data_IF_499250097761
#
_entry.id   IF_499250097761
#
_cell.length_a   1.000
_cell.length_b   1.000
_cell.length_c   1.000
_cell.angle_alpha   90.00
_cell.angle_beta   90.00
_cell.angle_gamma   90.00
#
_symmetry.space_group_name_H-M   'P 1'
#
loop_
_entity.id
_entity.type
_entity.pdbx_description
1 polymer ?
#
# COMPACT_ATOMS: atom_id res chain seq x y z
N UNK A 1 -10.12 44.29 47.90
CA UNK A 1 -9.86 43.85 45.85
C UNK A 1 -8.65 43.12 45.87
N UNK A 2 -8.85 41.77 45.93
CA UNK A 2 -9.50 40.90 46.37
C UNK A 2 -10.62 40.50 44.51
N UNK A 3 -9.72 40.03 43.61
CA UNK A 3 -10.79 39.65 42.40
C UNK A 3 -9.61 39.12 41.58
N UNK A 4 -9.34 38.09 40.85
CA UNK A 4 -10.31 36.91 40.26
C UNK A 4 -9.47 35.99 39.30
N UNK A 5 -9.85 34.96 39.93
CA UNK A 5 -8.88 33.21 38.63
C UNK A 5 -7.90 33.94 39.03
N UNK A 6 -6.50 33.08 39.06
CA UNK A 6 -6.92 31.31 39.08
C UNK A 6 -7.79 30.88 38.10
N UNK A 7 -7.16 30.13 37.42
CA UNK A 7 -7.57 28.89 36.27
C UNK A 7 -6.36 28.17 35.89
N UNK A 8 -5.36 27.95 36.84
CA UNK A 8 -5.06 26.66 36.26
C UNK A 8 -5.89 26.05 36.51
N UNK A 9 -6.31 25.13 35.49
CA UNK A 9 -7.30 23.94 35.38
C UNK A 9 -6.46 22.51 36.10
N UNK A 10 -7.33 22.60 37.68
CA UNK A 10 -6.25 21.40 38.11
C UNK A 10 -7.31 20.46 37.62
N UNK A 11 -6.74 19.69 37.13
CA UNK A 11 -6.41 18.30 36.30
C UNK A 11 -6.57 17.95 37.94
N UNK A 12 -7.74 17.81 38.65
CA UNK A 12 -8.11 16.83 40.04
C UNK A 12 -7.38 15.79 39.86
N UNK A 13 -6.33 15.85 40.87
CA UNK A 13 -6.10 14.32 41.27
C UNK A 13 -7.09 13.68 42.17
N UNK A 14 -7.76 12.91 41.20
CA UNK A 14 -9.37 12.17 42.26
C UNK A 14 -8.06 11.42 43.75
N UNK A 15 -8.20 11.88 44.90
CA UNK A 15 -7.63 11.06 45.86
C UNK A 15 -7.98 9.64 45.92
N UNK A 16 -7.34 8.68 44.48
CA UNK A 16 -7.24 7.46 44.23
C UNK A 16 -6.17 7.64 44.88
N UNK A 17 -6.32 5.66 45.61
CA UNK A 17 -5.25 5.15 46.34
C UNK A 17 -3.89 4.98 45.65
N UNK A 18 -2.70 5.24 46.34
CA UNK A 18 -1.58 5.11 45.60
C UNK A 18 -1.19 4.22 44.87
N UNK A 19 -2.12 2.82 45.06
CA UNK A 19 -1.83 1.80 44.21
C UNK A 19 -2.05 2.32 42.59
N UNK A 20 -3.57 3.16 42.60
CA UNK A 20 -3.88 3.92 40.92
C UNK A 20 -3.10 4.55 40.96
N UNK A 21 -1.83 5.44 41.54
CA UNK A 21 -1.39 6.65 40.85
C UNK A 21 -0.03 5.77 40.18
N UNK A 22 0.34 4.46 40.99
CA UNK A 22 1.55 3.80 40.37
C UNK A 22 0.60 2.78 39.10
N UNK A 23 -0.47 2.51 39.09
CA UNK A 23 -0.53 1.77 38.23
C UNK A 23 -0.84 2.83 36.62
N UNK A 24 -1.03 3.85 37.00
CA UNK A 24 -1.53 4.95 36.54
C UNK A 24 0.35 5.83 35.91
N UNK A 25 1.02 5.48 36.36
CA UNK A 25 2.27 5.30 36.09
C UNK A 25 2.89 4.85 35.10
N UNK A 26 2.49 3.60 35.97
CA UNK A 26 2.90 2.45 35.06
C UNK A 26 2.63 2.47 33.37
N UNK A 27 0.97 2.63 33.32
CA UNK A 27 0.53 2.60 32.41
C UNK A 27 0.58 3.38 31.44
N UNK A 28 1.33 5.03 31.65
CA UNK A 28 1.87 5.72 31.03
C UNK A 28 3.50 5.36 30.34
N UNK A 29 4.19 5.00 30.87
CA UNK A 29 5.26 4.21 30.36
C UNK A 29 5.06 3.24 29.44
N UNK A 30 4.63 2.19 29.90
CA UNK A 30 3.78 1.42 28.59
C UNK A 30 3.10 1.71 27.64
N UNK A 31 2.51 2.33 27.62
CA UNK A 31 2.25 3.49 26.32
C UNK A 31 2.81 4.10 25.41
N UNK A 32 3.92 4.96 26.06
CA UNK A 32 5.33 5.70 25.51
C UNK A 32 5.78 4.01 24.61
N UNK A 33 6.33 3.01 25.69
CA UNK A 33 7.27 2.44 25.24
C UNK A 33 6.73 1.38 23.70
N UNK A 34 5.25 1.25 24.60
CA UNK A 34 4.24 0.28 23.04
C UNK A 34 4.48 1.13 21.57
N UNK A 35 4.25 2.32 22.10
CA UNK A 35 3.68 3.60 20.35
C UNK A 35 5.67 3.48 20.03
N UNK A 36 6.40 3.11 20.52
CA UNK A 36 7.29 3.80 20.51
C UNK A 36 8.68 2.24 19.56
N UNK A 37 8.81 1.57 20.03
CA UNK A 37 9.04 -0.17 19.75
C UNK A 37 8.77 -0.36 18.66
N UNK A 38 7.28 -0.46 18.74
CA UNK A 38 6.73 -1.41 17.37
C UNK A 38 7.01 -0.21 15.74
N UNK A 39 7.15 0.28 15.85
CA UNK A 39 7.57 1.39 14.54
C UNK A 39 8.98 1.18 14.32
N UNK A 40 9.86 1.57 15.76
CA UNK A 40 11.84 1.14 15.46
C UNK A 40 12.01 0.15 14.76
N UNK A 41 11.28 -1.29 15.33
CA UNK A 41 11.72 -2.69 14.74
C UNK A 41 11.39 -2.31 13.45
N UNK A 42 10.47 -2.12 12.81
CA UNK A 42 9.87 -1.85 11.25
C UNK A 42 10.48 -0.93 10.43
N UNK A 43 10.76 -0.08 10.95
CA UNK A 43 11.82 0.89 10.24
C UNK A 43 13.59 0.74 10.17
N UNK A 44 13.93 0.03 11.23
CA UNK A 44 15.54 -0.68 11.71
C UNK A 44 15.30 -1.59 10.10
N UNK A 45 14.31 -2.83 9.58
CA UNK A 45 14.30 -3.68 9.41
C UNK A 45 14.48 -3.24 8.17
N UNK A 46 13.63 -2.30 7.37
CA UNK A 46 13.67 -1.76 6.17
C UNK A 46 14.84 -0.84 5.98
N UNK A 47 15.28 -0.42 6.58
CA UNK A 47 16.66 0.15 6.61
C UNK A 47 18.15 -0.45 6.75
N UNK A 48 17.89 -1.66 7.31
CA UNK A 48 19.05 -2.61 6.91
C UNK A 48 18.55 -3.41 5.47
N UNK A 49 17.35 -4.12 5.07
CA UNK A 49 17.14 -4.25 3.95
C UNK A 49 17.53 -3.68 2.59
N UNK A 50 17.54 -2.39 2.63
CA UNK A 50 17.85 -1.30 1.53
C UNK A 50 19.59 -1.45 1.60
N UNK A 51 19.67 -1.66 2.80
CA UNK A 51 21.25 -1.44 2.65
C UNK A 51 21.87 -3.27 2.16
N UNK A 52 20.97 -4.18 2.63
CA UNK A 52 21.44 -5.89 2.10
C UNK A 52 21.18 -5.88 0.54
N UNK A 53 20.17 -5.02 0.01
CA UNK A 53 19.59 -5.29 -1.25
C UNK A 53 20.57 -4.53 -2.02
N UNK A 54 21.47 -3.47 -1.88
CA UNK A 54 23.02 -3.33 -2.74
C UNK A 54 23.96 -4.29 -3.10
N UNK A 55 23.83 -3.50 -4.74
CA UNK A 55 24.48 -5.06 -5.93
C UNK A 55 25.46 -4.06 -6.46
N UNK A 56 26.94 -4.98 -6.76
CA UNK A 56 27.56 -4.37 -7.83
C UNK A 56 27.46 -4.04 -8.94
N UNK A 57 27.84 -3.09 -9.72
CA UNK A 57 27.16 -2.38 -10.82
C UNK A 57 26.34 -1.32 -10.40
N UNK A 58 25.30 -1.32 -9.43
CA UNK A 58 24.07 -0.31 -8.94
C UNK A 58 24.82 1.23 -8.75
N UNK A 59 24.43 2.31 -9.28
CA UNK A 59 24.38 3.46 -9.57
C UNK A 59 23.93 4.12 -7.76
N UNK A 60 24.57 4.88 -7.35
CA UNK A 60 23.79 5.11 -5.85
C UNK A 60 24.19 6.48 -5.85
N UNK A 61 23.24 7.30 -4.75
CA UNK A 61 23.88 8.77 -4.51
C UNK A 61 23.95 8.73 -2.53
N UNK A 62 25.29 9.34 -2.64
CA UNK A 62 25.14 9.13 -1.02
C UNK A 62 24.98 10.52 -0.60
N UNK A 63 24.71 10.61 0.77
CA UNK A 63 23.89 11.48 1.60
C UNK A 63 24.90 12.99 1.60
N UNK A 64 26.05 12.76 0.70
CA UNK A 64 26.61 14.10 -0.04
C UNK A 64 26.45 14.90 -0.82
N UNK A 65 25.17 14.12 -1.56
CA UNK A 65 25.26 13.86 -3.23
C UNK A 65 26.10 13.45 -4.05
N UNK A 66 27.26 12.79 -3.78
CA UNK A 66 28.05 12.14 -4.86
C UNK A 66 27.13 11.25 -5.32
N UNK A 67 26.90 10.84 -6.56
CA UNK A 67 26.71 10.28 -7.36
C UNK A 67 28.05 9.48 -7.84
N UNK A 68 27.76 7.81 -7.71
CA UNK A 68 29.13 6.90 -8.90
C UNK A 68 28.21 5.68 -8.67
N UNK A 69 29.08 4.03 -9.05
CA UNK A 69 29.14 3.08 -9.73
C UNK A 69 29.70 2.25 -8.47
N UNK A 70 29.07 1.25 -7.71
CA UNK A 70 29.32 0.58 -6.93
C UNK A 70 29.89 -0.28 -7.28
N UNK A 71 31.81 -0.41 -6.95
CA UNK A 71 32.59 -1.65 -7.78
C UNK A 71 32.52 -2.93 -6.92
N UNK A 72 32.43 -2.57 -5.45
CA UNK A 72 32.87 -3.69 -4.77
C UNK A 72 31.68 -3.59 -3.49
N UNK A 73 31.28 -4.55 -2.97
CA UNK A 73 30.23 -4.73 -1.84
C UNK A 73 30.94 -5.21 -0.73
N UNK A 74 30.98 -5.24 0.62
CA UNK A 74 31.59 -5.53 2.17
C UNK A 74 30.46 -5.44 2.76
N UNK A 75 29.84 -5.51 3.97
CA UNK A 75 28.95 -6.03 4.82
C UNK A 75 28.80 -4.54 5.33
N UNK A 76 30.22 -3.56 5.95
CA UNK A 76 29.80 -2.55 6.22
C UNK A 76 30.23 -1.45 5.55
N UNK A 77 31.24 -2.03 4.44
CA UNK A 77 31.71 -0.49 3.59
C UNK A 77 31.36 -0.94 2.07
N UNK A 78 31.56 -0.07 0.86
CA UNK A 78 31.51 -0.09 -0.49
C UNK A 78 32.26 0.55 -1.03
N UNK A 79 33.13 0.18 -2.01
CA UNK A 79 33.95 0.89 -3.20
C UNK A 79 33.25 1.48 -3.84
N UNK A 80 33.03 2.70 -4.43
CA UNK A 80 32.09 3.29 -5.50
C UNK A 80 33.68 4.17 -6.36
N UNK A 81 33.08 4.37 -7.70
CA UNK A 81 33.95 4.93 -8.62
C UNK A 81 33.00 6.00 -8.57
N UNK A 82 33.35 6.85 -8.72
CA UNK A 82 33.07 8.70 -9.02
C UNK A 82 33.67 9.54 -9.67
N UNK A 83 33.00 9.65 -10.64
CA UNK A 83 33.76 11.17 -11.41
C UNK A 83 33.89 10.38 -12.75
N UNK A 84 34.38 11.20 -13.73
CA UNK A 84 35.56 10.89 -14.87
C UNK A 84 36.81 10.10 -14.36
N UNK A 85 37.26 10.32 -13.59
CA UNK A 85 38.68 10.24 -13.27
C UNK A 85 38.67 8.46 -12.53
N UNK A 86 37.15 8.00 -12.76
CA UNK A 86 37.20 6.80 -11.99
C UNK A 86 37.80 6.02 -10.34
N UNK A 87 37.56 7.34 -9.77
CA UNK A 87 38.55 7.60 -8.40
C UNK A 87 37.32 6.45 -7.54
N UNK A 88 38.65 5.55 -7.23
CA UNK A 88 38.10 4.37 -6.04
C UNK A 88 37.61 5.25 -4.75
N UNK A 89 36.64 5.02 -4.11
CA UNK A 89 36.57 5.86 -2.78
C UNK A 89 35.84 4.77 -1.77
N UNK A 90 36.18 4.18 -1.01
CA UNK A 90 35.32 3.87 -0.16
C UNK A 90 34.51 4.63 1.19
N UNK A 91 32.89 4.30 0.71
CA UNK A 91 32.18 4.27 1.83
C UNK A 91 31.42 3.75 2.66
N UNK A 92 31.14 3.99 4.14
CA UNK A 92 30.44 3.32 4.50
C UNK A 92 28.95 2.83 4.27
N UNK A 93 28.30 1.79 4.32
CA UNK A 93 26.81 1.42 3.80
C UNK A 93 25.68 2.32 4.57
N UNK A 94 25.87 2.47 5.32
CA UNK A 94 25.00 3.68 6.16
C UNK A 94 25.02 5.16 5.02
N UNK A 95 26.12 5.30 4.55
CA UNK A 95 26.27 7.06 3.61
C UNK A 95 25.61 6.97 2.60
N UNK A 96 24.27 5.44 2.51
CA UNK A 96 24.14 5.53 1.04
C UNK A 96 22.15 6.22 0.89
N UNK A 97 22.04 6.82 0.80
CA UNK A 97 21.00 7.39 0.72
C UNK A 97 19.85 7.14 -0.28
N UNK A 98 20.14 6.74 -1.43
CA UNK A 98 19.96 6.29 -2.90
C UNK A 98 20.39 5.46 -4.10
N UNK A 99 19.67 4.31 -3.97
CA UNK A 99 20.11 3.78 -5.47
C UNK A 99 19.11 3.66 -6.08
N UNK A 100 20.08 4.21 -7.25
CA UNK A 100 18.93 5.20 -8.41
C UNK A 100 18.74 3.69 -9.94
N UNK A 101 19.50 2.79 -9.47
CA UNK A 101 18.99 1.38 -10.52
C UNK A 101 18.14 0.70 -9.99
N UNK A 102 17.98 0.65 -8.65
CA UNK A 102 16.68 -0.13 -7.83
C UNK A 102 15.65 0.35 -7.46
N UNK A 103 15.37 1.99 -7.59
CA UNK A 103 14.60 2.75 -7.82
C UNK A 103 13.78 2.99 -9.22
N UNK A 104 14.96 2.38 -10.21
CA UNK A 104 14.38 3.00 -11.83
C UNK A 104 13.47 1.48 -11.79
N UNK A 105 14.27 0.18 -11.25
CA UNK A 105 13.33 -0.81 -11.69
C UNK A 105 12.13 -1.13 -10.50
N UNK A 106 11.94 -0.42 -9.17
CA UNK A 106 10.80 -0.62 -8.62
C UNK A 106 9.83 0.60 -9.26
N UNK A 107 10.33 1.26 -10.15
CA UNK A 107 9.26 2.38 -10.67
C UNK A 107 8.80 2.07 -12.37
N UNK A 108 9.46 0.83 -12.59
CA UNK A 108 9.26 0.25 -13.86
C UNK A 108 8.06 -1.25 -13.33
N UNK A 109 8.22 -1.76 -12.47
CA UNK A 109 7.81 -2.87 -12.18
C UNK A 109 6.09 -2.21 -11.42
N UNK A 110 5.93 -1.30 -10.82
CA UNK A 110 4.91 -0.52 -10.23
C UNK A 110 4.09 0.27 -11.78
N UNK A 111 4.53 0.12 -12.41
CA UNK A 111 4.17 1.17 -13.93
C UNK A 111 3.80 -0.24 -14.61
N UNK A 112 4.22 -1.17 -14.86
CA UNK A 112 4.09 -2.67 -15.33
C UNK A 112 2.85 -3.40 -14.57
N UNK A 113 2.82 -3.66 -13.23
CA UNK A 113 1.63 -3.62 -12.72
C UNK A 113 0.17 -3.08 -12.47
N UNK A 114 0.61 -1.86 -12.25
CA UNK A 114 -0.21 -0.34 -12.63
C UNK A 114 -0.79 -0.75 -14.08
N UNK A 115 -0.53 -0.70 -15.12
CA UNK A 115 -0.78 -0.97 -15.92
C UNK A 115 -1.44 -2.70 -16.73
N UNK A 116 -1.16 -3.63 -16.04
CA UNK A 116 -1.46 -5.07 -16.04
C UNK A 116 -2.84 -5.03 -15.30
N UNK A 117 -2.97 -4.46 -13.95
CA UNK A 117 -4.05 -4.56 -13.21
C UNK A 117 -5.14 -3.74 -13.95
N UNK A 118 -4.56 -2.50 -14.67
CA UNK A 118 -5.68 -1.71 -15.31
C UNK A 118 -6.41 -2.49 -16.76
N UNK A 119 -5.64 -2.86 -17.44
CA UNK A 119 -5.83 -4.16 -18.33
C UNK A 119 -6.82 -5.35 -17.98
N UNK A 120 -6.93 -5.65 -17.03
CA UNK A 120 -7.08 -6.53 -16.31
C UNK A 120 -8.49 -5.98 -15.52
N UNK A 121 -8.58 -4.99 -15.47
CA UNK A 121 -9.63 -4.58 -14.93
C UNK A 121 -11.02 -3.81 -16.26
N UNK A 122 -10.37 -3.08 -17.13
CA UNK A 122 -11.28 -3.08 -18.36
C UNK A 122 -11.29 -4.34 -19.05
N UNK A 123 -10.31 -5.50 -18.93
CA UNK A 123 -10.82 -7.16 -19.78
C UNK A 123 -12.34 -7.25 -18.62
N UNK A 124 -12.24 -7.34 -17.54
CA UNK A 124 -13.31 -7.73 -16.78
C UNK A 124 -14.45 -6.98 -16.78
N UNK A 125 -14.52 -6.11 -16.86
CA UNK A 125 -15.95 -5.04 -17.67
C UNK A 125 -16.39 -5.12 -18.88
N UNK A 126 -15.48 -5.42 -19.85
CA UNK A 126 -16.22 -5.92 -20.82
C UNK A 126 -17.06 -7.19 -20.86
N UNK A 127 -16.17 -8.06 -19.95
CA UNK A 127 -16.53 -9.64 -19.96
C UNK A 127 -17.81 -9.28 -19.04
N UNK A 128 -18.68 -8.92 -18.17
CA UNK A 128 -19.59 -8.05 -17.63
C UNK A 128 -20.74 -7.67 -18.21
N UNK A 129 -20.22 -7.07 -19.32
CA UNK A 129 -21.07 -6.42 -20.52
C UNK A 129 -21.65 -7.54 -21.37
N UNK A 130 -20.66 -8.34 -22.03
CA UNK A 130 -21.52 -9.62 -22.71
C UNK A 130 -22.27 -10.78 -22.10
N UNK A 131 -21.92 -10.82 -21.06
CA UNK A 131 -22.94 -11.59 -19.67
C UNK A 131 -24.22 -10.72 -19.67
N UNK A 132 -24.45 -10.02 -19.30
CA UNK A 132 -25.53 -9.18 -19.23
C UNK A 132 -26.33 -8.75 -20.32
N UNK A 133 -25.93 -8.53 -21.30
CA UNK A 133 -26.26 -8.40 -23.11
C UNK A 133 -27.11 -9.83 -22.91
N UNK A 134 -26.30 -11.07 -23.08
CA UNK A 134 -26.13 -12.70 -23.27
C UNK A 134 -27.58 -13.28 -22.56
N UNK A 135 -27.75 -12.44 -21.31
CA UNK A 135 -28.88 -13.09 -20.30
C UNK A 135 -29.95 -11.85 -20.74
N UNK A 136 -29.90 -10.76 -21.09
CA UNK A 136 -31.15 -9.76 -21.59
C UNK A 136 -31.94 -10.54 -22.86
N UNK A 137 -31.11 -11.27 -24.02
CA UNK A 137 -31.26 -11.39 -25.32
C UNK A 137 -32.66 -12.63 -24.90
N UNK A 138 -31.62 -13.84 -24.12
CA UNK A 138 -32.31 -15.14 -23.96
C UNK A 138 -33.49 -14.86 -22.94
N UNK A 139 -34.05 -13.81 -22.53
CA UNK A 139 -34.93 -13.36 -21.54
C UNK A 139 -36.30 -13.02 -22.67
N UNK A 140 -36.34 -11.75 -23.83
CA UNK A 140 -36.74 -11.51 -24.40
C UNK A 140 -36.94 -12.85 -25.30
N UNK A 141 -36.01 -13.47 -25.77
CA UNK A 141 -36.36 -14.60 -26.78
C UNK A 141 -37.32 -15.75 -26.01
N UNK A 142 -37.58 -15.71 -25.22
CA UNK A 142 -37.81 -16.57 -24.00
C UNK A 142 -39.57 -16.35 -23.73
N UNK A 143 -39.66 -14.91 -24.02
CA UNK A 143 -40.89 -14.25 -23.70
C UNK A 143 -41.41 -14.15 -25.09
N UNK A 144 -41.20 -13.68 -25.56
CA UNK A 144 -41.71 -14.01 -27.23
C UNK A 144 -42.03 -15.59 -27.85
N UNK A 145 -41.55 -16.70 -27.35
CA UNK A 145 -41.55 -17.97 -27.42
C UNK A 145 -42.92 -18.49 -26.64
N UNK A 146 -42.55 -17.59 -25.50
CA UNK A 146 -44.30 -18.12 -24.61
C UNK A 146 -45.54 -17.79 -24.71
N UNK A 147 -45.11 -16.30 -25.51
CA UNK A 147 -46.87 -15.24 -25.97
C UNK A 147 -47.26 -15.88 -27.66
N UNK A 148 -46.36 -16.70 -28.06
CA UNK A 148 -46.48 -17.37 -29.92
C UNK A 148 -47.45 -18.83 -29.29
N UNK A 149 -46.95 -19.53 -28.29
CA UNK A 149 -47.82 -20.83 -27.82
C UNK A 149 -49.00 -20.19 -27.55
N UNK A 150 -49.23 -19.52 -26.32
CA UNK A 150 -50.42 -18.71 -25.72
C UNK A 150 -51.79 -18.50 -26.46
N UNK A 151 -51.23 -17.43 -27.58
CA UNK A 151 -52.06 -17.64 -28.89
C UNK A 151 -51.80 -18.37 -29.91
N UNK A 152 -51.61 -19.16 -30.19
CA UNK A 152 -52.11 -20.65 -30.65
C UNK A 152 -53.27 -21.75 -30.16
N UNK A 153 -53.03 -21.20 -28.65
CA UNK A 153 -53.97 -22.65 -28.06
C UNK A 153 -55.14 -22.00 -27.69
N UNK A 154 -55.37 -20.17 -27.72
CA UNK A 154 -56.90 -19.56 -27.43
C UNK A 154 -57.46 -19.83 -28.71
N UNK A 155 -57.22 -19.84 -30.25
CA UNK A 155 -57.75 -19.81 -31.57
C UNK A 155 -58.22 -21.24 -31.41
N UNK A 156 -58.10 -22.44 -30.61
CA UNK A 156 -58.58 -23.66 -30.55
C UNK A 156 -59.95 -23.31 -30.07
N UNK A 157 -59.55 -23.32 -28.72
CA UNK A 157 -60.80 -23.23 -28.41
C UNK A 157 -62.70 -22.66 -28.54
N UNK A 158 -62.25 -21.42 -29.23
CA UNK A 158 -63.49 -20.59 -29.75
C UNK A 158 -64.42 -21.72 -31.13
N UNK A 159 -64.09 -22.49 -31.25
CA UNK A 159 -64.46 -23.27 -32.42
C UNK A 159 -65.07 -24.63 -32.26
N UNK A 160 -65.54 -24.74 -31.15
CA UNK A 160 -66.26 -25.50 -30.25
C UNK A 160 -67.72 -25.30 -29.82
N UNK A 161 -68.11 -24.37 -30.10
CA UNK A 161 -69.60 -23.23 -29.45
C UNK A 161 -70.01 -22.60 -30.67
N UNK A 162 -70.12 -23.64 -31.68
CA UNK A 162 -71.08 -23.19 -32.38
C UNK A 162 -71.56 -24.38 -33.17
#
# INVERSE_FOLDING_TARGET
>A
MTAFHLLTSGSGTPSSSPFTMILLMVAMFAIMYFVMIRPQKKQQKKEQEMRDSLQVGDEITTIGGIVGRVVTVKEDSLIIETGADRNKMRITRWAVQTNNTANEKLAAEREAAQAKAQEERAKRAAGDGAKKGKRRGRKKDLEEVSSAQTAEAVQAEKKEEE
#
